data_IF_167249943315
#
_entry.id   IF_167249943315
#
_cell.length_a   1.000
_cell.length_b   1.000
_cell.length_c   1.000
_cell.angle_alpha   90.00
_cell.angle_beta   90.00
_cell.angle_gamma   90.00
#
_symmetry.space_group_name_H-M   'P 1'
#
loop_
_entity.id
_entity.type
_entity.pdbx_description
1 polymer ?
#
# COMPACT_ATOMS: atom_id res chain seq x y z
N UNK A 1 17.96 3.83 -16.99
CA UNK A 1 17.37 5.01 -17.09
C UNK A 1 15.89 5.50 -16.88
N UNK A 2 15.13 4.69 -15.99
CA UNK A 2 13.63 4.45 -16.77
C UNK A 2 13.00 5.71 -15.78
N UNK A 3 13.92 6.39 -14.98
CA UNK A 3 13.03 7.84 -14.23
C UNK A 3 13.48 8.90 -15.31
N UNK A 4 14.16 8.68 -15.92
CA UNK A 4 15.19 10.23 -16.17
C UNK A 4 13.86 11.12 -17.49
N UNK A 5 12.68 11.17 -17.79
CA UNK A 5 12.22 11.69 -18.67
C UNK A 5 10.47 12.31 -18.20
N UNK A 6 9.84 11.19 -17.22
CA UNK A 6 8.36 11.49 -16.58
C UNK A 6 8.29 12.46 -15.46
N UNK A 7 7.63 13.67 -15.72
CA UNK A 7 7.23 14.62 -15.17
C UNK A 7 6.64 13.87 -13.39
N UNK A 8 6.79 14.61 -12.20
CA UNK A 8 5.98 13.71 -11.51
C UNK A 8 4.31 14.43 -11.64
N UNK A 9 4.25 14.90 -12.68
CA UNK A 9 2.41 14.72 -12.99
C UNK A 9 1.94 13.56 -13.89
N UNK A 10 2.87 12.75 -14.04
CA UNK A 10 2.32 11.75 -15.45
C UNK A 10 2.04 10.07 -14.39
N UNK A 11 2.42 10.19 -12.88
CA UNK A 11 2.20 8.92 -12.47
C UNK A 11 0.99 8.92 -11.41
N UNK A 12 0.22 8.16 -12.53
CA UNK A 12 -1.38 7.62 -11.97
C UNK A 12 -1.38 6.82 -10.73
N UNK A 13 -1.29 7.30 -9.84
CA UNK A 13 -1.72 6.25 -8.51
C UNK A 13 -3.30 5.32 -8.62
N UNK A 14 -2.95 4.38 -8.83
CA UNK A 14 -3.94 3.54 -8.48
C UNK A 14 -4.22 2.92 -7.22
N UNK A 15 -5.13 3.22 -6.35
CA UNK A 15 -5.41 3.12 -5.08
C UNK A 15 -6.43 1.81 -5.17
N UNK A 16 -6.25 0.75 -4.45
CA UNK A 16 -7.23 0.08 -4.33
C UNK A 16 -8.22 -0.16 -3.11
N UNK A 17 -9.54 0.01 -3.52
CA UNK A 17 -10.44 0.53 -2.58
C UNK A 17 -11.53 -0.49 -2.01
N UNK A 18 -12.43 -0.63 -1.12
CA UNK A 18 -13.48 -1.71 -0.70
C UNK A 18 -15.02 -0.92 -1.91
N UNK A 19 -15.19 -2.20 -2.36
CA UNK A 19 -16.34 -2.45 -3.50
C UNK A 19 -17.54 -1.69 -2.88
N UNK A 20 -17.58 -1.95 -1.78
CA UNK A 20 -18.99 -1.36 -0.60
C UNK A 20 -18.83 0.39 -0.66
N UNK A 21 -18.01 1.12 -0.78
CA UNK A 21 -17.49 2.09 -1.18
C UNK A 21 -18.65 2.34 -2.10
N UNK A 22 -18.90 2.09 -3.03
CA UNK A 22 -19.68 2.53 -4.48
C UNK A 22 -20.80 2.77 -3.64
N UNK A 23 -21.74 2.11 -3.22
CA UNK A 23 -23.15 2.37 -2.56
C UNK A 23 -23.14 3.87 -1.82
N UNK A 24 -22.31 4.15 -1.49
CA UNK A 24 -22.43 5.76 -1.24
C UNK A 24 -22.61 6.65 -1.76
N UNK A 25 -24.16 7.49 -1.89
CA UNK A 25 -24.10 8.14 -3.10
C UNK A 25 -22.78 9.67 -3.17
N UNK A 26 -22.80 9.45 -4.34
CA UNK A 26 -21.36 11.09 -4.69
C UNK A 26 -20.52 10.80 -4.27
N UNK A 27 -20.16 9.43 -3.29
CA UNK A 27 -18.49 9.35 -3.28
C UNK A 27 -18.55 8.25 -4.05
N UNK A 28 -19.17 6.94 -4.33
CA UNK A 28 -19.00 6.02 -5.06
C UNK A 28 -19.31 6.38 -6.76
N UNK A 29 -19.93 7.68 -7.37
CA UNK A 29 -19.68 7.98 -8.32
C UNK A 29 -18.30 8.38 -8.51
N UNK A 30 -18.05 9.28 -8.08
CA UNK A 30 -16.46 9.64 -7.62
C UNK A 30 -15.30 8.91 -7.78
N UNK A 31 -15.47 7.37 -7.12
CA UNK A 31 -14.74 6.71 -7.45
C UNK A 31 -14.77 6.02 -7.97
N UNK A 32 -15.90 5.63 -8.76
CA UNK A 32 -16.16 5.33 -10.95
C UNK A 32 -15.34 6.12 -11.21
N UNK A 33 -15.40 7.45 -11.02
CA UNK A 33 -14.78 8.41 -12.23
C UNK A 33 -13.18 8.27 -12.06
N UNK A 34 -12.30 8.31 -10.92
CA UNK A 34 -10.90 8.16 -10.99
C UNK A 34 -10.14 6.65 -11.41
N UNK A 35 -11.25 6.08 -12.08
CA UNK A 35 -10.82 4.43 -12.49
C UNK A 35 -9.73 3.46 -11.40
N UNK A 36 -10.03 3.63 -10.13
CA UNK A 36 -9.85 3.32 -8.97
C UNK A 36 -9.89 1.73 -9.09
N UNK A 37 -9.37 0.81 -9.08
CA UNK A 37 -9.62 -0.89 -8.75
C UNK A 37 -11.16 -1.00 -7.46
N UNK A 38 -12.18 -1.35 -7.81
CA UNK A 38 -12.93 -2.00 -6.61
C UNK A 38 -12.29 -3.50 -6.12
N UNK A 39 -11.69 -3.97 -5.01
CA UNK A 39 -11.61 -5.14 -4.74
C UNK A 39 -13.11 -5.75 -3.84
N UNK A 40 -13.79 -6.05 -3.97
CA UNK A 40 -14.65 -7.07 -3.34
C UNK A 40 -13.76 -8.17 -2.68
N UNK A 41 -13.27 -8.00 -1.31
CA UNK A 41 -12.88 -8.46 -0.15
C UNK A 41 -13.95 -9.85 0.51
N UNK A 42 -15.36 -9.55 0.21
CA UNK A 42 -16.23 -10.74 0.42
C UNK A 42 -15.57 -11.82 -0.24
N UNK A 43 -15.15 -11.95 -1.52
CA UNK A 43 -15.05 -12.95 -3.14
C UNK A 43 -13.31 -13.41 -2.45
N UNK A 44 -12.95 -12.50 -1.42
CA UNK A 44 -11.63 -13.45 -1.06
C UNK A 44 -10.28 -13.66 -2.32
N UNK A 45 -10.49 -14.77 -2.24
CA UNK A 45 -9.05 -15.39 -3.07
C UNK A 45 -9.44 -15.13 -4.88
N UNK A 46 -10.83 -15.13 -5.42
CA UNK A 46 -11.11 -14.63 -6.43
C UNK A 46 -10.78 -13.62 -6.84
N UNK A 47 -10.97 -12.59 -6.05
CA UNK A 47 -10.57 -11.00 -6.26
C UNK A 47 -9.39 -10.77 -6.46
N UNK A 48 -8.93 -11.56 -5.47
CA UNK A 48 -7.12 -11.31 -5.50
C UNK A 48 -6.32 -12.12 -6.95
N UNK A 49 -7.16 -13.30 -7.35
CA UNK A 49 -6.70 -13.37 -8.76
C UNK A 49 -7.23 -13.00 -9.72
N UNK A 50 -7.83 -12.17 -10.00
CA UNK A 50 -8.21 -11.19 -10.88
C UNK A 50 -7.23 -9.60 -10.56
N UNK A 51 -7.18 -9.22 -9.66
CA UNK A 51 -5.90 -8.62 -9.70
C UNK A 51 -4.42 -8.95 -10.06
N UNK A 52 -4.51 -10.37 -9.45
CA UNK A 52 -2.97 -10.69 -10.22
C UNK A 52 -2.88 -10.88 -11.75
N UNK A 53 -3.69 -11.06 -12.29
CA UNK A 53 -4.18 -10.96 -14.15
C UNK A 53 -3.65 -9.89 -14.45
N UNK A 54 -4.17 -8.72 -13.27
CA UNK A 54 -3.68 -7.28 -14.41
C UNK A 54 -2.49 -6.92 -13.96
N UNK A 55 -1.16 -7.68 -13.22
CA UNK A 55 -0.14 -6.76 -13.41
C UNK A 55 0.74 -6.95 -14.31
N UNK A 56 0.38 -7.02 -15.55
CA UNK A 56 1.19 -6.86 -17.04
C UNK A 56 0.58 -5.32 -17.28
N UNK A 57 -0.80 -5.12 -17.17
CA UNK A 57 -1.57 -3.50 -16.95
C UNK A 57 -0.72 -2.77 -16.72
N UNK A 58 -0.57 -2.94 -15.41
CA UNK A 58 0.54 -2.13 -14.26
C UNK A 58 1.55 -1.27 -15.29
N UNK A 59 2.23 -2.68 -15.55
CA UNK A 59 3.74 -2.58 -15.87
C UNK A 59 3.62 -1.78 -16.90
N UNK A 60 3.20 -2.19 -18.23
CA UNK A 60 2.76 -1.30 -19.34
C UNK A 60 2.13 0.32 -18.97
N UNK A 61 1.82 0.45 -18.37
CA UNK A 61 1.30 1.43 -18.29
C UNK A 61 1.69 2.64 -17.57
N UNK A 62 3.05 1.65 -16.34
CA UNK A 62 3.85 2.81 -15.45
C UNK A 62 2.83 3.15 -14.44
N UNK A 63 1.65 2.03 -13.46
CA UNK A 63 0.64 2.37 -12.95
C UNK A 63 1.87 1.59 -11.41
N UNK A 64 1.35 2.88 -10.69
CA UNK A 64 1.75 2.52 -9.00
C UNK A 64 0.39 1.63 -8.51
N UNK A 65 0.40 0.99 -7.52
CA UNK A 65 -0.52 0.24 -6.46
C UNK A 65 -0.12 0.33 -5.29
N UNK A 66 -0.37 0.85 -4.79
CA UNK A 66 -0.31 1.14 -3.11
C UNK A 66 -1.39 -0.13 -2.16
N UNK A 67 -0.52 -0.44 -1.49
CA UNK A 67 -0.89 -1.79 -0.53
C UNK A 67 -0.65 -1.08 0.83
N UNK A 68 -1.19 -1.47 1.87
CA UNK A 68 -0.97 -2.39 2.75
C UNK A 68 -1.06 -3.13 3.78
N UNK A 69 0.13 -3.50 3.41
CA UNK A 69 0.24 -5.16 3.95
C UNK A 69 -0.30 -6.03 5.06
N UNK A 70 -0.11 -5.01 6.37
CA UNK A 70 -0.78 -4.92 7.49
C UNK A 70 -2.38 -5.52 7.15
N UNK A 71 -2.82 -4.97 6.53
CA UNK A 71 -4.79 -5.19 5.97
C UNK A 71 -5.85 -4.58 7.04
N UNK A 72 -5.12 -3.60 8.18
CA UNK A 72 -5.72 -2.84 8.82
C UNK A 72 -4.89 -1.94 9.54
N UNK A 73 -5.09 -0.60 10.36
CA UNK A 73 -4.57 -0.05 10.96
C UNK A 73 -3.95 -0.31 12.14
N UNK A 74 -2.61 -0.55 12.38
CA UNK A 74 -2.47 -0.98 13.50
C UNK A 74 -1.46 0.10 14.53
N UNK A 75 -1.94 -0.06 15.59
CA UNK A 75 -1.37 0.90 17.20
C UNK A 75 -0.29 1.07 16.69
N UNK A 76 0.74 2.14 17.38
CA UNK A 76 2.23 1.92 17.29
C UNK A 76 2.29 1.10 18.70
N UNK A 77 3.95 0.33 18.41
CA UNK A 77 4.61 -0.59 19.04
C UNK A 77 3.23 -1.78 19.29
N UNK A 78 2.44 -2.35 17.79
CA UNK A 78 1.58 -3.51 18.19
C UNK A 78 2.18 -4.01 16.74
N UNK A 79 2.52 -5.24 16.98
CA UNK A 79 2.37 -6.02 16.05
C UNK A 79 1.65 -7.04 14.79
N UNK A 80 1.53 -7.03 13.49
CA UNK A 80 0.27 -8.29 13.14
C UNK A 80 1.20 -8.78 12.21
N UNK A 81 0.28 -10.24 11.83
CA UNK A 81 1.09 -11.08 11.09
C UNK A 81 0.84 -10.04 9.40
N UNK A 82 1.91 -9.95 8.67
CA UNK A 82 1.63 -9.31 7.35
C UNK A 82 1.26 -10.64 6.30
N UNK A 83 0.43 -9.24 5.65
CA UNK A 83 0.13 -10.49 4.41
C UNK A 83 0.68 -10.80 2.93
N UNK A 84 1.53 -11.73 2.57
CA UNK A 84 2.16 -12.01 1.54
C UNK A 84 1.55 -11.78 -0.29
N UNK A 85 -0.12 -11.05 -0.09
CA UNK A 85 -0.78 -10.67 -1.10
C UNK A 85 0.34 -9.87 -1.77
N UNK A 86 0.38 -8.96 -1.77
CA UNK A 86 1.31 -7.69 -2.30
C UNK A 86 2.96 -8.26 -2.65
N UNK A 87 3.68 -9.14 -2.00
CA UNK A 87 4.84 -9.49 -2.49
C UNK A 87 4.56 -9.95 -3.74
N UNK A 88 3.29 -11.33 -3.31
CA UNK A 88 2.97 -12.35 -4.64
C UNK A 88 2.59 -11.62 -5.89
N UNK A 89 1.93 -10.33 -6.18
CA UNK A 89 1.64 -9.84 -6.89
C UNK A 89 2.46 -8.77 -7.18
N UNK A 90 3.64 -8.69 -6.72
CA UNK A 90 4.83 -7.76 -7.43
C UNK A 90 5.85 -8.70 -7.66
N UNK A 91 6.06 -10.47 -7.29
CA UNK A 91 6.65 -11.21 -7.89
C UNK A 91 6.44 -11.61 -9.19
N UNK A 92 4.81 -11.72 -9.25
CA UNK A 92 3.63 -12.36 -10.49
C UNK A 92 4.74 -11.50 -11.57
N UNK A 93 4.38 -10.14 -11.39
CA UNK A 93 4.32 -9.10 -12.36
C UNK A 93 6.23 -8.58 -12.93
N UNK A 94 6.91 -8.87 -12.13
CA UNK A 94 8.14 -8.49 -12.02
C UNK A 94 8.39 -7.05 -11.48
N UNK A 95 7.01 -6.56 -10.65
CA UNK A 95 7.58 -5.31 -10.32
C UNK A 95 8.33 -5.18 -9.09
N UNK A 96 9.41 -3.74 -9.27
CA UNK A 96 9.21 -4.03 -7.56
C UNK A 96 9.17 -3.30 -6.72
N UNK A 97 9.28 -3.04 -5.12
CA UNK A 97 8.63 -2.45 -4.69
C UNK A 97 8.88 -2.19 -3.91
N UNK A 98 8.76 -0.28 -3.44
CA UNK A 98 8.82 0.79 -2.71
C UNK A 98 8.22 0.77 -1.56
N UNK A 99 9.58 0.48 -0.17
CA UNK A 99 9.15 0.46 0.91
C UNK A 99 8.67 1.92 1.35
N UNK A 100 7.63 2.09 2.33
CA UNK A 100 7.43 3.11 2.79
C UNK A 100 7.01 2.74 4.05
N UNK A 101 7.76 3.92 5.05
CA UNK A 101 7.35 3.72 6.56
C UNK A 101 6.71 4.90 6.87
N UNK A 102 5.43 4.76 7.75
CA UNK A 102 5.22 5.97 8.60
C UNK A 102 4.95 6.24 9.93
N UNK A 103 4.64 6.90 10.66
CA UNK A 103 4.25 7.48 12.03
C UNK A 103 2.74 7.63 12.30
N UNK A 104 1.81 7.70 11.06
CA UNK A 104 0.49 8.27 11.31
C UNK A 104 -0.52 7.77 12.24
N UNK A 105 -0.16 6.76 13.32
CA UNK A 105 -0.85 5.80 14.07
C UNK A 105 -0.70 7.05 15.21
N UNK A 106 -0.19 8.10 15.48
CA UNK A 106 0.25 9.07 16.68
C UNK A 106 -0.56 9.76 16.07
N UNK A 107 -1.30 10.41 15.30
CA UNK A 107 -2.12 11.36 14.90
C UNK A 107 -3.45 11.15 14.68
N UNK A 108 -3.61 9.50 13.96
CA UNK A 108 -5.12 9.30 13.96
C UNK A 108 -4.88 7.42 14.09
N UNK A 109 -4.85 7.09 15.50
CA UNK A 109 -5.17 6.33 16.37
C UNK A 109 -6.40 5.57 15.71
N UNK A 110 -6.36 3.94 15.55
CA UNK A 110 -7.19 2.90 15.32
C UNK A 110 -8.04 3.06 15.90
N UNK A 111 -9.73 3.17 15.53
CA UNK A 111 -10.66 3.77 15.84
C UNK A 111 -11.12 4.71 16.86
N UNK A 112 -10.41 5.57 16.77
CA UNK A 112 -10.60 7.37 16.96
C UNK A 112 -11.35 7.71 15.49
N UNK A 113 -12.19 8.81 16.02
CA UNK A 113 -13.28 9.65 15.04
C UNK A 113 -12.23 10.91 15.23
N UNK A 114 -11.44 11.12 16.52
CA UNK A 114 -10.88 12.49 15.85
C UNK A 114 -9.56 12.45 15.79
N UNK A 115 -9.07 12.84 15.11
CA UNK A 115 -7.49 13.29 15.22
C UNK A 115 -7.04 13.69 15.77
N UNK A 116 -5.31 14.01 16.08
CA UNK A 116 -4.66 14.60 17.14
C UNK A 116 -3.78 15.25 15.99
N UNK A 117 -3.39 16.24 16.36
CA UNK A 117 -2.67 17.50 15.55
C UNK A 117 -1.31 16.82 16.11
N UNK A 118 -0.23 16.47 14.87
CA UNK A 118 1.07 16.85 15.02
C UNK A 118 1.71 16.37 13.83
N UNK A 119 2.93 15.94 13.81
CA UNK A 119 3.79 15.79 12.83
C UNK A 119 3.98 14.20 11.93
N UNK A 120 3.74 14.21 11.35
CA UNK A 120 3.84 12.68 10.70
C UNK A 120 5.02 12.38 9.85
N UNK A 121 6.32 11.70 10.42
CA UNK A 121 7.20 11.16 9.19
C UNK A 121 7.42 10.47 8.77
N UNK A 122 7.80 10.39 7.34
CA UNK A 122 7.51 9.07 6.45
C UNK A 122 9.00 9.02 6.04
N UNK A 123 9.67 7.91 5.90
CA UNK A 123 10.62 7.48 4.93
C UNK A 123 10.37 6.48 3.97
N UNK A 124 11.22 6.73 2.90
CA UNK A 124 11.10 6.12 1.86
C UNK A 124 12.28 5.25 1.84
N UNK A 125 11.91 3.90 1.52
CA UNK A 125 13.49 2.79 1.37
C UNK A 125 13.73 2.95 -0.09
N UNK A 126 14.87 2.05 -0.33
CA UNK A 126 15.42 1.57 -1.59
C UNK A 126 14.16 0.51 -2.09
N UNK A 127 14.29 0.69 -3.42
CA UNK A 127 13.63 -0.30 -4.40
C UNK A 127 13.56 -1.74 -3.68
N UNK A 128 13.07 -2.69 -3.84
CA UNK A 128 13.39 -3.99 -3.53
C UNK A 128 13.15 -4.55 -4.66
N UNK A 129 13.71 -5.27 -5.41
CA UNK A 129 13.77 -6.31 -6.62
C UNK A 129 12.88 -7.56 -6.10
N UNK A 130 12.22 -7.88 -7.14
CA UNK A 130 11.18 -8.96 -7.18
C UNK A 130 11.09 -10.04 -7.72
N UNK A 131 11.93 -10.07 -9.07
CA UNK A 131 12.01 -11.03 -10.15
C UNK A 131 12.45 -11.85 -9.83
N UNK A 132 11.95 -13.43 -9.83
CA UNK A 132 12.30 -14.56 -10.00
C UNK A 132 12.60 -14.75 -8.24
N UNK A 133 11.72 -14.17 -7.20
CA UNK A 133 12.10 -14.28 -5.65
C UNK A 133 10.87 -15.00 -5.17
N UNK A 134 11.24 -15.64 -3.67
CA UNK A 134 10.25 -15.83 -3.37
C UNK A 134 9.26 -14.40 -2.41
N UNK A 135 7.78 -14.90 -2.66
CA UNK A 135 7.14 -13.76 -2.31
C UNK A 135 7.54 -13.95 -0.53
N UNK A 136 7.41 -15.19 0.17
CA UNK A 136 7.66 -14.99 1.48
C UNK A 136 9.11 -14.34 1.82
N UNK A 137 10.05 -14.13 1.79
CA UNK A 137 11.54 -13.97 1.74
C UNK A 137 11.24 -12.21 1.19
N UNK A 138 10.89 -12.12 0.36
CA UNK A 138 9.78 -10.31 0.12
C UNK A 138 9.15 -9.98 0.93
N UNK A 139 8.18 -10.42 1.60
CA UNK A 139 7.30 -9.93 2.64
C UNK A 139 8.19 -9.96 3.56
N UNK A 140 9.25 -10.71 3.96
CA UNK A 140 9.72 -10.27 5.04
C UNK A 140 10.71 -9.43 5.26
N UNK A 141 11.77 -9.28 4.42
CA UNK A 141 12.25 -8.34 3.58
C UNK A 141 11.69 -6.98 4.08
N UNK A 142 10.58 -6.84 3.42
CA UNK A 142 9.69 -5.54 3.27
C UNK A 142 9.57 -4.97 4.60
N UNK A 143 8.76 -6.02 5.61
CA UNK A 143 8.32 -6.10 7.07
C UNK A 143 9.38 -5.72 7.62
N UNK A 144 10.83 -6.42 7.46
CA UNK A 144 12.13 -6.05 8.83
C UNK A 144 12.48 -4.40 8.46
N UNK A 145 12.50 -3.93 6.87
CA UNK A 145 12.65 -2.87 6.77
C UNK A 145 11.74 -1.48 7.46
N UNK A 146 9.98 -1.87 6.94
CA UNK A 146 9.21 -1.06 7.81
C UNK A 146 9.50 -0.54 9.03
N UNK A 147 9.50 -1.79 9.64
CA UNK A 147 9.04 -2.31 10.71
C UNK A 147 10.50 -1.54 11.80
N UNK A 148 11.82 -1.39 11.05
CA UNK A 148 12.52 -1.21 11.54
C UNK A 148 12.91 0.36 11.66
N UNK A 149 12.37 1.23 10.33
CA UNK A 149 12.05 2.34 10.73
C UNK A 149 10.82 3.18 11.01
N UNK A 150 9.72 2.54 11.90
CA UNK A 150 8.63 2.82 12.32
C UNK A 150 9.55 2.48 13.25
N UNK A 151 9.83 2.02 14.03
CA UNK A 151 10.13 1.51 15.26
C UNK A 151 11.36 3.02 15.97
N UNK A 152 11.99 3.21 14.96
CA UNK A 152 13.04 4.49 15.21
C UNK A 152 12.49 5.64 15.02
N UNK A 153 10.94 5.92 14.51
CA UNK A 153 10.19 7.00 14.83
C UNK A 153 10.06 7.60 15.75
N UNK A 154 9.73 9.20 15.88
CA UNK A 154 8.71 9.39 17.49
C UNK A 154 7.63 8.55 17.67
N UNK A 155 7.47 8.17 18.65
CA UNK A 155 6.27 7.46 18.96
C UNK A 155 4.81 8.43 19.48
N UNK A 156 5.65 9.54 19.74
CA UNK A 156 4.41 10.38 20.44
C UNK A 156 3.67 11.54 19.59
N UNK A 157 2.53 11.89 19.54
CA UNK A 157 2.48 13.07 18.81
C UNK A 157 2.93 13.98 19.49
N UNK A 158 3.92 15.07 18.79
CA UNK A 158 4.66 16.04 19.94
C UNK A 158 3.63 16.90 19.73
N UNK A 159 3.88 17.91 20.86
CA UNK A 159 3.09 19.19 21.34
C UNK A 159 3.68 20.40 20.69
#
# INVERSE_FOLDING_TARGET
DVLGSRGLGDVYKRQIYKKSLHWIPCLGWALASMNMMAIDRSKGRQAFEQFMRRGPEFEKRGWWVTLFPEGTRVPMGEHVRWKTGGARFACSAGLPILPIAHNAAICWPKNSVGKCPGVIDVEIGPLIETKGRDPHTVTAEVEAWIEGRVNAMPQHAGH
#
